data_IF_185208727715
#
_entry.id   IF_185208727715
#
_cell.length_a   1.000
_cell.length_b   1.000
_cell.length_c   1.000
_cell.angle_alpha   90.00
_cell.angle_beta   90.00
_cell.angle_gamma   90.00
#
_symmetry.space_group_name_H-M   'P 1'
#
loop_
_entity.id
_entity.type
_entity.pdbx_description
1 polymer ?
#
# COMPACT_ATOMS: atom_id res chain seq x y z
N UNK A 1 7.68 -20.34 1.42
CA UNK A 1 7.12 -20.84 2.99
C UNK A 1 7.27 -19.86 3.60
N UNK A 2 5.66 -19.40 4.18
CA UNK A 2 5.93 -18.36 4.73
C UNK A 2 6.59 -18.37 6.46
N UNK A 3 6.93 -19.27 6.47
CA UNK A 3 7.80 -19.35 7.85
C UNK A 3 9.12 -18.65 8.04
N UNK A 4 9.96 -17.77 8.25
CA UNK A 4 10.35 -16.71 8.57
C UNK A 4 11.75 -17.31 9.75
N UNK A 5 13.00 -16.98 9.83
CA UNK A 5 13.77 -16.92 10.85
C UNK A 5 14.15 -15.95 11.18
N UNK A 6 14.03 -15.35 11.78
CA UNK A 6 14.66 -13.58 12.38
C UNK A 6 15.65 -13.47 12.83
N UNK A 7 16.63 -14.66 13.33
CA UNK A 7 17.91 -14.60 13.97
C UNK A 7 18.82 -15.14 12.67
N UNK A 8 18.45 -15.98 11.49
CA UNK A 8 19.41 -16.85 10.74
C UNK A 8 20.10 -18.02 11.19
N UNK A 9 19.49 -18.55 12.67
CA UNK A 9 20.17 -19.81 13.23
C UNK A 9 19.54 -21.09 12.18
N UNK A 10 19.02 -21.05 11.56
CA UNK A 10 18.72 -22.32 10.27
C UNK A 10 16.83 -22.76 11.23
N UNK A 11 16.40 -22.04 11.98
CA UNK A 11 15.09 -22.24 12.80
C UNK A 11 14.16 -21.15 12.49
N UNK A 12 13.02 -21.36 11.63
CA UNK A 12 12.08 -20.96 11.85
C UNK A 12 10.98 -20.53 12.67
N UNK A 13 10.84 -19.12 13.28
CA UNK A 13 10.38 -18.62 14.53
C UNK A 13 8.95 -17.66 14.40
N UNK A 14 8.94 -17.50 13.17
CA UNK A 14 7.58 -16.73 12.48
C UNK A 14 6.96 -17.00 11.45
N UNK A 15 5.89 -16.62 11.19
CA UNK A 15 4.83 -16.48 9.78
C UNK A 15 5.09 -14.91 9.13
N UNK A 16 5.59 -14.72 8.63
CA UNK A 16 5.79 -13.54 8.12
C UNK A 16 5.26 -12.99 6.62
N UNK A 17 3.96 -12.75 7.40
CA UNK A 17 2.99 -11.62 6.17
C UNK A 17 2.82 -10.53 6.12
N UNK A 18 3.13 -9.96 4.70
CA UNK A 18 3.14 -8.21 4.82
C UNK A 18 1.52 -7.94 4.19
N UNK A 19 1.26 -8.61 3.33
CA UNK A 19 -0.27 -8.29 2.99
C UNK A 19 -0.88 -9.37 2.48
N UNK A 20 -2.53 -9.00 3.10
CA UNK A 20 -3.59 -10.65 2.49
C UNK A 20 -4.40 -9.70 2.13
N UNK A 21 -5.22 -10.16 0.57
CA UNK A 21 -6.62 -9.71 0.49
C UNK A 21 -7.33 -10.77 0.05
N UNK A 22 -9.00 -10.15 0.58
CA UNK A 22 -9.66 -11.30 0.46
C UNK A 22 -10.08 -12.00 -0.37
N UNK A 23 -10.69 -13.04 -0.42
CA UNK A 23 -11.33 -13.56 -1.50
C UNK A 23 -12.69 -12.79 -2.28
N UNK A 24 -13.48 -12.39 -1.63
CA UNK A 24 -14.63 -12.09 -1.84
C UNK A 24 -14.47 -10.49 -2.29
N UNK A 25 -14.99 -10.78 -3.66
CA UNK A 25 -15.58 -9.20 -4.78
C UNK A 25 -16.26 -8.52 -3.31
N UNK A 26 -16.59 -7.24 -3.06
CA UNK A 26 -17.59 -6.67 -2.12
C UNK A 26 -17.68 -5.22 -2.32
N UNK A 27 -18.79 -4.45 -2.27
CA UNK A 27 -19.28 -3.27 -2.37
C UNK A 27 -18.96 -2.52 -1.07
N UNK A 28 -17.70 -1.70 -1.25
CA UNK A 28 -17.79 -0.66 0.09
C UNK A 28 -18.50 0.05 0.73
N UNK A 29 -19.51 0.31 -0.30
CA UNK A 29 -20.13 1.48 0.09
C UNK A 29 -21.53 0.35 0.74
N UNK A 30 -21.51 -0.75 0.62
CA UNK A 30 -22.78 -1.60 1.19
C UNK A 30 -22.80 -1.82 2.96
N UNK A 31 -23.55 -1.87 3.47
CA UNK A 31 -23.55 -1.85 5.37
C UNK A 31 -23.07 -3.72 4.82
N UNK A 32 -22.56 -4.04 6.06
CA UNK A 32 -21.86 -4.80 6.12
C UNK A 32 -22.82 -6.22 6.89
N UNK A 33 -23.73 -5.81 7.18
CA UNK A 33 -24.97 -6.27 7.99
C UNK A 33 -24.66 -7.44 9.15
N UNK A 34 -23.55 -7.14 9.63
CA UNK A 34 -22.79 -8.20 10.90
C UNK A 34 -22.32 -7.09 11.77
N UNK A 35 -21.92 -7.69 13.15
CA UNK A 35 -21.74 -6.82 14.56
C UNK A 35 -20.07 -7.63 14.85
N UNK A 36 -19.71 -7.28 15.63
CA UNK A 36 -17.91 -7.44 15.94
C UNK A 36 -17.40 -6.66 16.34
N UNK A 37 -16.08 -7.55 16.69
CA UNK A 37 -15.02 -6.62 16.85
C UNK A 37 -13.57 -7.50 16.37
N UNK A 38 -13.19 -6.77 15.48
CA UNK A 38 -11.71 -6.37 15.13
C UNK A 38 -10.67 -6.32 16.08
N UNK A 39 -9.46 -7.44 16.24
CA UNK A 39 -8.19 -7.81 17.49
C UNK A 39 -7.20 -7.20 16.25
N UNK A 40 -6.28 -6.31 16.47
CA UNK A 40 -4.96 -6.19 15.61
C UNK A 40 -4.00 -6.32 16.91
N UNK A 41 -2.66 -6.10 16.51
CA UNK A 41 -1.61 -5.78 16.97
C UNK A 41 -0.70 -4.60 16.83
N UNK A 42 -0.60 -3.58 17.55
CA UNK A 42 0.22 -2.34 17.00
C UNK A 42 1.83 -2.77 16.41
N UNK A 43 2.61 -2.27 15.72
CA UNK A 43 3.45 -2.47 15.29
C UNK A 43 4.98 -2.42 16.53
N UNK A 44 4.53 -2.31 17.71
CA UNK A 44 5.55 -1.66 18.96
C UNK A 44 5.75 -2.54 19.87
N UNK A 45 7.10 -2.56 20.83
CA UNK A 45 7.63 -3.54 21.78
C UNK A 45 6.81 -4.50 22.21
N UNK A 46 5.97 -3.91 22.92
CA UNK A 46 4.56 -4.72 23.69
C UNK A 46 3.72 -5.36 22.79
N UNK A 47 3.67 -5.34 21.60
CA UNK A 47 2.17 -5.69 20.62
C UNK A 47 1.12 -5.00 21.51
N UNK A 48 0.85 -3.85 21.32
CA UNK A 48 -0.54 -2.98 21.73
C UNK A 48 -1.92 -3.33 21.29
N UNK A 49 -2.56 -4.01 21.99
CA UNK A 49 -3.94 -4.94 21.62
C UNK A 49 -5.02 -3.45 20.94
N UNK A 50 -5.02 -3.54 19.93
CA UNK A 50 -6.59 -2.48 19.29
C UNK A 50 -7.40 -3.25 18.34
N UNK A 51 -8.15 -2.61 19.49
CA UNK A 51 -9.85 -3.19 19.12
C UNK A 51 -10.62 -1.89 18.64
N UNK A 52 -11.06 -2.30 17.29
CA UNK A 52 -12.69 -2.05 16.15
C UNK A 52 -13.48 -3.05 16.25
N UNK A 53 -14.37 -2.34 16.99
CA UNK A 53 -15.46 -2.53 16.82
C UNK A 53 -16.00 -2.29 15.52
N UNK A 54 -17.21 -3.01 15.12
CA UNK A 54 -18.54 -2.99 13.85
C UNK A 54 -19.33 -3.27 13.59
N UNK A 55 -20.34 -2.36 13.21
CA UNK A 55 -22.02 -2.61 13.56
C UNK A 55 -22.43 -3.12 11.90
N UNK A 56 -23.72 -3.93 12.50
CA UNK A 56 -24.55 -4.10 10.86
C UNK A 56 -24.57 -2.72 10.29
N UNK A 57 -24.69 -1.94 11.06
CA UNK A 57 -25.28 -0.79 10.33
C UNK A 57 -24.24 -0.09 9.52
N UNK A 58 -22.57 -0.43 10.10
CA UNK A 58 -21.66 0.83 9.32
C UNK A 58 -21.49 -0.21 7.96
N UNK A 59 -20.85 0.38 7.20
CA UNK A 59 -20.27 0.51 5.75
C UNK A 59 -18.86 -0.15 5.45
N UNK A 60 -18.44 -0.72 5.04
CA UNK A 60 -16.98 -1.31 5.19
C UNK A 60 -16.35 0.40 4.95
N UNK A 61 -16.78 0.94 4.42
CA UNK A 61 -15.67 2.26 4.32
C UNK A 61 -15.59 2.90 4.96
N UNK A 62 -16.49 2.73 6.02
CA UNK A 62 -16.15 3.48 7.68
C UNK A 62 -15.63 2.57 8.57
N UNK A 63 -15.75 1.18 7.95
CA UNK A 63 -14.77 0.14 9.04
C UNK A 63 -13.50 0.42 8.71
N UNK A 64 -12.93 0.57 7.58
CA UNK A 64 -11.67 0.57 6.52
C UNK A 64 -11.03 1.84 7.45
N UNK A 65 -11.91 3.02 7.86
CA UNK A 65 -11.68 4.42 7.80
C UNK A 65 -11.40 4.01 9.52
N UNK A 66 -11.74 3.68 10.50
CA UNK A 66 -11.36 3.16 11.61
C UNK A 66 -10.50 2.43 11.47
N UNK A 67 -9.72 1.32 10.84
CA UNK A 67 -8.86 0.62 10.79
C UNK A 67 -7.91 1.39 10.93
N UNK A 68 -7.67 2.18 9.78
CA UNK A 68 -6.21 3.34 9.21
C UNK A 68 -6.39 4.19 10.56
N UNK A 69 -7.06 5.09 11.23
CA UNK A 69 -7.41 5.85 12.14
C UNK A 69 -6.85 5.45 13.67
N UNK A 70 -6.75 4.15 13.58
CA UNK A 70 -6.77 3.58 14.86
C UNK A 70 -4.82 2.90 15.36
N UNK A 71 -4.30 3.41 13.83
CA UNK A 71 -2.94 3.05 14.15
C UNK A 71 -2.83 1.39 14.61
N UNK A 72 -2.99 0.57 13.77
CA UNK A 72 -3.61 -0.97 14.23
C UNK A 72 -2.64 -1.62 13.83
N UNK A 73 -1.07 -1.48 13.54
CA UNK A 73 0.19 -2.25 12.87
C UNK A 73 -0.41 -2.41 11.37
N UNK A 74 -1.49 -2.18 10.61
CA UNK A 74 -2.05 -2.52 9.39
C UNK A 74 -2.82 -1.51 8.92
N UNK A 75 -2.93 -1.02 7.28
CA UNK A 75 -3.48 -0.44 6.80
C UNK A 75 -4.98 -1.33 5.61
N UNK A 76 -5.64 -1.33 6.01
CA UNK A 76 -6.73 -1.65 5.62
C UNK A 76 -7.41 -0.28 3.90
N UNK A 77 -6.68 -1.36 2.75
CA UNK A 77 -7.87 -0.55 1.73
C UNK A 77 -8.77 -1.53 0.05
N UNK A 78 -9.38 -1.48 -0.15
CA UNK A 78 -10.50 -1.83 -1.38
C UNK A 78 -9.04 -1.88 -2.72
N UNK A 79 -8.78 -2.97 -3.33
CA UNK A 79 -7.70 -3.47 -4.52
C UNK A 79 -9.06 -2.69 -5.61
N UNK A 80 -8.14 -2.98 -6.89
CA UNK A 80 -9.04 -2.86 -8.05
C UNK A 80 -10.30 -3.86 -8.51
N UNK A 81 -9.51 -5.07 -7.77
CA UNK A 81 -10.97 -6.06 -7.93
C UNK A 81 -12.28 -5.93 -6.73
N UNK A 82 -11.97 -5.21 -5.75
CA UNK A 82 -13.19 -4.70 -4.99
C UNK A 82 -13.05 -5.80 -3.26
N UNK A 83 -11.98 -6.37 -3.58
CA UNK A 83 -11.17 -7.08 -2.28
C UNK A 83 -10.77 -6.12 -1.38
N UNK A 84 -11.29 -6.36 -0.22
CA UNK A 84 -10.68 -5.82 0.77
C UNK A 84 -9.17 -6.40 1.09
N UNK A 85 -8.26 -5.65 1.16
CA UNK A 85 -6.53 -5.70 1.56
C UNK A 85 -6.03 -5.54 2.61
N UNK A 86 -5.72 -6.17 3.44
CA UNK A 86 -4.74 -5.87 4.56
C UNK A 86 -3.14 -5.55 4.41
N UNK A 87 -2.57 -4.56 4.98
CA UNK A 87 -1.14 -4.42 5.04
C UNK A 87 -0.53 -4.00 5.96
N UNK A 88 0.94 -4.54 6.19
CA UNK A 88 1.27 -4.43 7.59
C UNK A 88 2.17 -2.89 7.28
N UNK A 89 2.10 -2.07 8.37
CA UNK A 89 2.77 -0.94 8.77
C UNK A 89 4.68 -0.79 8.92
N UNK A 90 5.41 0.16 9.38
CA UNK A 90 6.58 -0.42 9.48
C UNK A 90 6.77 -0.69 10.94
N UNK A 91 7.73 -1.17 11.62
CA UNK A 91 7.26 -1.36 12.97
C UNK A 91 8.25 -0.43 13.44
N UNK A 92 7.86 -0.41 14.88
CA UNK A 92 8.36 0.70 15.41
C UNK A 92 9.50 0.70 16.65
N UNK A 93 9.64 -0.78 16.45
CA UNK A 93 10.59 -1.40 17.44
C UNK A 93 11.60 -2.04 16.89
N UNK A 94 11.83 -3.29 16.55
CA UNK A 94 12.46 -3.91 15.69
C UNK A 94 12.61 -3.92 14.18
N UNK A 95 13.58 -3.67 13.36
CA UNK A 95 13.45 -3.53 12.33
C UNK A 95 13.76 -4.75 11.49
N UNK A 96 13.74 -6.40 12.18
CA UNK A 96 13.35 -7.64 11.84
C UNK A 96 11.98 -8.27 11.52
N UNK A 97 10.86 -7.17 12.50
CA UNK A 97 9.50 -7.78 12.23
C UNK A 97 9.05 -6.77 11.34
N UNK A 98 9.63 -5.39 10.61
CA UNK A 98 9.14 -4.21 9.71
C UNK A 98 8.46 -5.43 9.15
N UNK A 99 7.20 -4.41 8.78
CA UNK A 99 6.54 -5.00 7.52
C UNK A 99 5.71 -6.81 7.70
N UNK A 100 5.43 -6.87 9.00
CA UNK A 100 4.70 -7.93 9.29
C UNK A 100 3.39 -7.30 9.82
N UNK A 101 2.42 -8.26 9.59
CA UNK A 101 0.95 -7.93 10.68
C UNK A 101 1.18 -9.35 11.33
N UNK A 102 1.16 -8.78 12.49
CA UNK A 102 1.25 -9.30 14.09
C UNK A 102 0.00 -10.13 14.08
N UNK A 103 -0.70 -9.89 14.37
CA UNK A 103 -2.75 -10.07 14.51
C UNK A 103 -3.53 -9.68 13.93
N UNK A 104 -4.59 -10.68 13.69
CA UNK A 104 -4.98 -10.53 12.62
C UNK A 104 -6.74 -11.50 13.41
N UNK A 105 -7.95 -10.76 14.25
CA UNK A 105 -8.67 -11.39 15.09
C UNK A 105 -9.78 -10.69 14.44
N UNK A 106 -10.82 -11.44 14.07
CA UNK A 106 -12.53 -11.12 14.38
C UNK A 106 -13.12 -11.87 15.00
N UNK A 107 -14.03 -11.43 16.08
CA UNK A 107 -14.93 -11.86 16.46
C UNK A 107 -15.85 -12.24 16.00
N UNK A 108 -16.59 -11.30 14.89
CA UNK A 108 -17.92 -11.93 13.97
C UNK A 108 -17.49 -12.28 12.58
N UNK A 109 -18.21 -11.71 11.44
CA UNK A 109 -17.80 -12.20 10.47
C UNK A 109 -17.62 -11.58 9.32
N UNK A 110 -16.94 -10.12 9.59
CA UNK A 110 -16.26 -9.43 8.72
C UNK A 110 -15.04 -10.03 7.68
N UNK A 111 -13.90 -10.87 8.21
CA UNK A 111 -12.72 -10.85 7.52
C UNK A 111 -13.32 -12.37 7.68
N UNK A 112 -13.66 -13.19 8.22
CA UNK A 112 -14.20 -14.40 7.41
C UNK A 112 -15.48 -14.71 7.02
N UNK A 113 -16.66 -14.58 6.76
CA UNK A 113 -17.69 -14.33 5.84
C UNK A 113 -18.30 -13.69 4.85
N UNK A 114 -17.70 -12.27 4.90
CA UNK A 114 -18.23 -11.13 4.41
C UNK A 114 -16.66 -10.81 3.38
N UNK A 115 -15.71 -10.82 3.97
CA UNK A 115 -14.03 -10.55 3.27
C UNK A 115 -13.67 -11.41 2.83
N UNK A 116 -13.94 -12.94 3.56
CA UNK A 116 -12.90 -14.12 2.96
C UNK A 116 -11.20 -13.97 3.15
N UNK A 117 -11.14 -13.73 4.28
CA UNK A 117 -9.42 -12.94 4.75
C UNK A 117 -9.11 -14.38 5.65
N UNK A 118 -9.70 -14.75 6.95
CA UNK A 118 -9.57 -15.43 7.36
C UNK A 118 -10.67 -16.61 7.40
N UNK A 119 -10.09 -17.93 7.78
CA UNK A 119 -11.01 -19.38 7.73
C UNK A 119 -12.01 -19.39 8.63
N UNK A 120 -11.63 -18.97 10.06
CA UNK A 120 -12.44 -19.10 11.47
C UNK A 120 -12.92 -17.81 12.15
N UNK A 121 -13.76 -17.24 12.99
CA UNK A 121 -14.13 -16.12 13.87
C UNK A 121 -13.26 -16.36 15.21
N UNK A 122 -12.59 -15.41 15.69
CA UNK A 122 -12.71 -15.96 17.16
C UNK A 122 -11.25 -16.15 17.56
N UNK A 123 -10.72 -16.19 18.56
CA UNK A 123 -9.59 -16.48 19.10
C UNK A 123 -8.60 -17.62 18.45
N UNK A 124 -9.25 -18.37 18.00
CA UNK A 124 -8.58 -19.92 17.65
C UNK A 124 -8.09 -19.92 16.13
N UNK A 125 -9.30 -19.03 15.58
CA UNK A 125 -9.42 -18.63 14.15
C UNK A 125 -8.39 -17.16 13.61
N UNK A 126 -7.97 -16.62 14.77
CA UNK A 126 -6.47 -15.33 14.62
C UNK A 126 -5.71 -16.05 14.20
N UNK A 127 -5.21 -15.24 13.11
CA UNK A 127 -3.65 -15.18 12.77
C UNK A 127 -2.84 -14.70 13.85
N UNK A 128 -1.21 -15.37 13.99
CA UNK A 128 -0.55 -14.71 15.15
C UNK A 128 0.82 -15.07 14.55
N UNK A 129 1.85 -13.83 14.00
CA UNK A 129 2.76 -14.34 13.83
C UNK A 129 4.10 -15.17 14.46
N UNK A 130 3.80 -15.15 15.82
CA UNK A 130 4.55 -15.83 16.17
C UNK A 130 4.94 -17.20 16.48
N UNK A 131 3.55 -17.94 15.68
CA UNK A 131 3.36 -19.14 15.74
C UNK A 131 3.59 -19.40 14.05
N UNK A 132 4.30 -21.06 13.91
CA UNK A 132 4.41 -21.23 12.54
C UNK A 132 3.43 -21.83 12.10
N UNK A 133 3.44 -21.68 10.71
CA UNK A 133 2.05 -22.49 9.97
C UNK A 133 1.03 -21.52 9.88
N UNK A 134 1.06 -20.43 10.55
CA UNK A 134 -0.22 -19.54 10.60
C UNK A 134 -0.88 -19.03 8.87
N UNK A 135 -0.17 -19.53 8.19
CA UNK A 135 -0.62 -18.63 6.98
C UNK A 135 -1.77 -19.58 6.61
N UNK A 136 -1.67 -20.80 7.29
CA UNK A 136 -3.15 -21.80 7.09
C UNK A 136 -4.09 -21.39 7.93
N UNK A 137 -4.14 -20.34 8.75
CA UNK A 137 -5.75 -19.29 9.43
C UNK A 137 -5.85 -18.73 8.21
N UNK A 138 -5.41 -17.62 6.94
CA UNK A 138 -5.77 -17.40 5.72
C UNK A 138 -6.44 -17.67 4.95
N UNK A 139 -7.87 -17.65 4.38
CA UNK A 139 -8.11 -18.49 3.38
C UNK A 139 -7.53 -17.87 2.30
N UNK A 140 -7.14 -16.57 1.96
CA UNK A 140 -6.27 -15.98 0.73
C UNK A 140 -5.54 -17.06 -0.15
N UNK A 141 -5.74 -17.02 -1.17
CA UNK A 141 -4.73 -18.46 -1.88
C UNK A 141 -3.23 -17.63 -2.28
N UNK A 142 -2.06 -18.40 -2.07
CA UNK A 142 -0.89 -17.86 -2.51
C UNK A 142 -0.58 -16.41 -3.18
N UNK A 143 -1.12 -16.41 -3.97
CA UNK A 143 -0.89 -14.80 -4.84
C UNK A 143 -1.36 -13.81 -4.07
N UNK A 144 -2.46 -14.16 -3.72
CA UNK A 144 -2.88 -12.73 -2.68
C UNK A 144 -2.11 -12.74 -1.58
N UNK A 145 -1.67 -13.97 -0.85
CA UNK A 145 -0.56 -12.79 -0.11
C UNK A 145 0.82 -12.90 -0.19
N UNK A 146 1.32 -11.71 -0.15
CA UNK A 146 2.80 -11.05 -0.37
C UNK A 146 3.04 -11.89 1.25
N UNK A 147 4.54 -12.09 1.02
CA UNK A 147 5.09 -12.41 2.60
C UNK A 147 6.33 -11.16 2.63
N UNK A 148 6.94 -10.61 3.86
CA UNK A 148 7.61 -9.83 4.00
C UNK A 148 8.99 -10.02 3.33
N UNK A 149 9.32 -8.59 2.97
CA UNK A 149 10.81 -8.40 2.46
C UNK A 149 11.82 -9.45 2.85
N UNK A 150 12.72 -9.88 3.38
CA UNK A 150 13.76 -10.12 3.44
C UNK A 150 14.71 -9.14 3.97
N UNK A 151 15.26 -9.02 5.51
CA UNK A 151 15.60 -8.17 5.59
C UNK A 151 17.28 -8.98 5.53
N UNK A 152 17.84 -8.03 4.89
CA UNK A 152 19.19 -7.87 4.42
C UNK A 152 19.78 -8.94 3.52
N UNK A 153 19.06 -8.98 2.13
CA UNK A 153 19.40 -10.20 0.63
C UNK A 153 20.49 -10.07 1.06
N UNK A 154 21.46 -9.31 1.08
CA UNK A 154 23.02 -9.20 0.93
C UNK A 154 23.76 -10.34 2.43
N UNK A 155 23.34 -10.38 2.87
CA UNK A 155 23.56 -11.18 4.49
C UNK A 155 23.70 -12.85 3.80
N UNK A 156 22.14 -13.55 2.82
CA UNK A 156 22.23 -14.21 2.23
C UNK A 156 23.77 -14.31 1.04
N UNK A 157 24.30 -13.48 0.75
CA UNK A 157 25.56 -14.07 -0.10
C UNK A 157 26.75 -13.59 1.23
N UNK A 158 27.04 -15.05 0.95
CA UNK A 158 28.23 -15.11 1.24
C UNK A 158 29.71 -15.55 0.74
N UNK A 159 30.89 -15.88 0.96
CA UNK A 159 31.66 -16.48 0.51
C UNK A 159 31.74 -17.63 0.75
N UNK A 160 32.12 -18.64 -0.27
CA UNK A 160 32.33 -19.86 -0.11
C UNK A 160 33.42 -20.08 1.20
N UNK A 161 33.16 -21.16 2.12
CA UNK A 161 34.61 -21.27 2.88
C UNK A 161 35.75 -21.77 2.78
N UNK A 162 35.41 -22.28 1.41
CA UNK A 162 36.62 -22.43 0.32
C UNK A 162 38.75 -21.46 -0.22
N UNK A 163 36.95 -20.36 -0.52
CA UNK A 163 37.43 -19.15 -0.81
C UNK A 163 37.98 -18.58 0.15
N UNK A 164 37.61 -18.27 1.35
CA UNK A 164 37.48 -17.83 2.71
C UNK A 164 38.78 -17.97 3.43
N UNK A 165 38.94 -19.55 3.45
CA UNK A 165 40.13 -19.90 3.78
C UNK A 165 41.26 -20.15 3.17
N UNK A 166 41.34 -19.95 2.35
CA UNK A 166 42.82 -19.71 1.05
C UNK A 166 41.64 -19.23 -0.59
N UNK A 167 42.17 -18.06 -0.71
CA UNK A 167 41.76 -17.33 -1.49
C UNK A 167 42.82 -17.61 -3.01
N UNK A 168 43.82 -18.47 -2.54
CA UNK A 168 44.51 -18.92 -3.97
C UNK A 168 43.79 -20.00 -4.46
N UNK A 169 43.38 -20.34 -4.37
CA UNK A 169 41.73 -21.45 -5.06
C UNK A 169 41.00 -20.92 -5.76
N UNK A 170 41.05 -19.88 -5.93
CA UNK A 170 40.34 -19.04 -7.09
C UNK A 170 41.36 -19.00 -7.93
N UNK A 171 41.41 -19.92 -9.04
CA UNK A 171 42.18 -19.82 -9.99
C UNK A 171 42.02 -18.82 -11.48
N UNK A 172 42.01 -17.47 -11.37
CA UNK A 172 41.57 -16.74 -12.01
C UNK A 172 42.85 -16.72 -13.41
N UNK A 173 43.80 -16.93 -13.13
CA UNK A 173 44.61 -17.22 -14.46
C UNK A 173 44.25 -18.77 -15.27
N UNK A 174 44.66 -18.62 -16.31
CA UNK A 174 44.40 -20.02 -16.84
C UNK A 174 45.81 -20.74 -17.45
N UNK A 175 47.38 -19.56 -17.64
CA UNK A 175 48.16 -20.04 -18.16
C UNK A 175 48.17 -19.74 -19.35
N UNK A 176 49.50 -20.50 -20.10
CA UNK A 176 49.45 -20.15 -21.78
C UNK A 176 50.16 -21.81 -22.00
N UNK A 177 49.40 -22.29 -23.18
CA UNK A 177 49.69 -23.45 -23.51
C UNK A 177 50.98 -23.20 -24.50
N UNK A 178 52.12 -23.64 -23.82
CA UNK A 178 53.50 -24.09 -24.73
C UNK A 178 53.70 -24.99 -25.64
N UNK A 179 53.07 -24.92 -26.78
CA UNK A 179 53.65 -26.11 -27.37
C UNK A 179 52.40 -26.25 -28.46
N UNK A 180 51.08 -26.36 -28.30
CA UNK A 180 50.13 -26.38 -28.90
C UNK A 180 49.19 -27.82 -28.52
N UNK A 181 49.18 -28.18 -27.89
CA UNK A 181 49.01 -29.56 -26.74
C UNK A 181 47.58 -29.72 -26.54
N UNK A 182 46.98 -28.37 -26.09
CA UNK A 182 45.56 -28.01 -25.81
C UNK A 182 45.81 -27.94 -24.17
N UNK A 183 46.67 -28.24 -23.29
CA UNK A 183 46.88 -28.47 -21.72
C UNK A 183 47.95 -26.87 -21.36
N UNK A 184 47.37 -26.34 -20.82
CA UNK A 184 48.02 -24.90 -20.13
C UNK A 184 49.22 -25.08 -19.19
N UNK A 185 50.56 -24.94 -19.57
CA UNK A 185 51.36 -25.68 -18.75
C UNK A 185 52.24 -25.05 -18.35
N UNK A 186 52.09 -23.47 -18.77
CA UNK A 186 52.70 -22.44 -17.87
C UNK A 186 52.57 -21.00 -17.71
N UNK A 187 52.61 -20.75 -16.25
CA UNK A 187 52.17 -19.26 -15.86
C UNK A 187 51.86 -18.34 -16.80
N UNK A 188 50.61 -17.88 -16.99
CA UNK A 188 50.39 -16.51 -17.55
C UNK A 188 50.72 -15.66 -17.37
N UNK A 189 51.60 -15.41 -16.11
CA UNK A 189 51.94 -13.64 -15.47
C UNK A 189 50.70 -13.28 -14.38
N UNK A 190 50.77 -12.55 -13.84
CA UNK A 190 50.42 -10.86 -12.40
C UNK A 190 49.49 -10.60 -13.31
N UNK A 191 49.54 -10.89 -14.14
CA UNK A 191 47.95 -10.30 -15.62
C UNK A 191 46.68 -11.14 -16.21
N UNK A 192 47.45 -12.43 -15.61
CA UNK A 192 46.34 -13.42 -16.49
C UNK A 192 45.32 -13.67 -15.66
N UNK A 193 44.32 -13.44 -16.62
CA UNK A 193 42.35 -13.26 -15.90
C UNK A 193 41.84 -13.73 -16.72
N UNK A 194 42.34 -14.87 -17.12
CA UNK A 194 41.75 -15.60 -19.06
C UNK A 194 40.52 -16.30 -17.90
N UNK A 195 40.73 -17.50 -16.61
CA UNK A 195 39.47 -18.01 -16.27
C UNK A 195 38.58 -16.81 -15.66
N UNK A 196 38.96 -15.87 -14.95
CA UNK A 196 38.16 -15.17 -14.27
C UNK A 196 37.06 -14.13 -15.44
N UNK A 197 37.67 -13.87 -16.77
CA UNK A 197 36.89 -13.88 -17.85
C UNK A 197 36.08 -14.66 -18.45
N UNK A 198 36.75 -16.37 -18.15
CA UNK A 198 35.30 -17.70 -18.59
C UNK A 198 34.26 -17.38 -17.32
N UNK A 199 34.79 -16.79 -16.20
CA UNK A 199 33.46 -17.23 -14.81
C UNK A 199 32.61 -16.17 -14.94
N UNK A 200 33.26 -14.87 -15.52
CA UNK A 200 32.09 -14.02 -15.84
C UNK A 200 31.26 -13.76 -16.86
N UNK A 201 32.10 -14.56 -17.70
CA UNK A 201 30.84 -14.99 -19.29
C UNK A 201 30.08 -16.69 -18.47
N UNK A 202 30.26 -17.03 -17.68
CA UNK A 202 29.37 -17.95 -17.59
C UNK A 202 28.82 -17.59 -16.75
N UNK A 203 28.60 -16.69 -15.73
CA UNK A 203 27.77 -16.41 -14.26
C UNK A 203 26.74 -14.92 -15.35
N UNK A 204 27.52 -14.53 -16.30
CA UNK A 204 26.41 -13.88 -17.70
C UNK A 204 25.63 -14.71 -18.58
N UNK A 205 26.02 -15.85 -18.59
CA UNK A 205 25.36 -16.73 -19.86
C UNK A 205 24.55 -17.90 -19.43
N UNK A 206 24.65 -18.37 -17.87
CA UNK A 206 24.39 -19.52 -17.03
C UNK A 206 22.82 -19.16 -16.30
N UNK A 207 21.78 -19.77 -16.85
CA UNK A 207 20.23 -19.23 -15.74
C UNK A 207 20.49 -19.87 -14.53
N UNK A 208 21.07 -18.78 -13.48
CA UNK A 208 21.34 -19.88 -12.24
C UNK A 208 20.79 -18.27 -11.23
N UNK A 209 19.50 -17.49 -11.84
CA UNK A 209 18.77 -16.56 -10.83
C UNK A 209 17.65 -17.76 -10.72
N UNK A 210 17.19 -17.53 -9.04
CA UNK A 210 16.19 -18.56 -8.33
C UNK A 210 15.00 -17.46 -8.59
N UNK A 211 13.51 -18.53 -9.19
CA UNK A 211 12.59 -17.59 -9.42
C UNK A 211 12.79 -16.97 -10.92
N UNK A 212 13.28 -16.82 -11.96
CA UNK A 212 13.80 -16.18 -13.30
C UNK A 212 14.28 -17.53 -14.13
N UNK A 213 13.66 -17.68 -15.21
CA UNK A 213 14.20 -18.92 -16.29
C UNK A 213 15.05 -17.38 -17.06
N UNK A 214 15.54 -16.45 -16.38
CA UNK A 214 16.96 -15.43 -17.09
C UNK A 214 18.24 -15.60 -16.81
N UNK A 215 19.48 -15.64 -17.71
CA UNK A 215 20.31 -15.14 -16.72
C UNK A 215 20.77 -14.16 -16.24
N UNK A 216 21.53 -13.34 -15.66
CA UNK A 216 21.86 -12.27 -14.53
C UNK A 216 21.74 -11.08 -15.59
N UNK A 217 21.99 -11.02 -16.89
CA UNK A 217 22.01 -9.80 -17.82
C UNK A 217 20.56 -9.29 -18.25
N UNK A 218 19.70 -10.41 -18.44
CA UNK A 218 18.16 -10.56 -19.02
C UNK A 218 17.59 -10.01 -17.38
N UNK A 219 17.72 -10.63 -16.50
CA UNK A 219 17.40 -10.41 -15.01
C UNK A 219 17.04 -8.92 -14.86
N UNK A 220 19.27 -8.25 -14.92
CA UNK A 220 18.91 -6.71 -14.66
C UNK A 220 18.41 -5.97 -15.64
N UNK A 221 18.41 -6.49 -16.78
CA UNK A 221 17.41 -6.07 -17.91
C UNK A 221 16.20 -5.68 -18.08
N UNK A 222 15.42 -6.14 -17.34
CA UNK A 222 14.17 -7.22 -16.96
C UNK A 222 13.80 -6.19 -16.08
N UNK A 223 14.44 -6.01 -14.79
CA UNK A 223 14.60 -5.13 -13.42
C UNK A 223 14.44 -3.24 -14.03
N UNK A 224 15.39 -3.11 -14.81
CA UNK A 224 15.14 -1.41 -15.40
C UNK A 224 14.56 -1.22 -16.22
N UNK A 225 13.83 -2.67 -16.99
CA UNK A 225 12.46 -2.23 -17.90
C UNK A 225 11.17 -2.19 -17.17
N UNK A 226 11.34 -2.99 -16.07
CA UNK A 226 10.41 -2.69 -15.24
C UNK A 226 10.14 -1.57 -14.23
N UNK A 227 11.21 -1.13 -13.55
CA UNK A 227 11.54 0.40 -13.02
C UNK A 227 10.79 1.37 -13.64
N UNK A 228 11.50 1.13 -15.22
CA UNK A 228 11.43 2.44 -15.83
C UNK A 228 9.90 2.17 -15.92
N UNK A 229 9.19 1.12 -16.65
CA UNK A 229 7.64 1.38 -16.83
C UNK A 229 6.84 1.70 -15.50
N UNK A 230 7.20 1.37 -14.57
CA UNK A 230 6.81 1.20 -13.30
C UNK A 230 6.68 2.35 -12.91
N UNK A 231 7.86 3.70 -13.24
CA UNK A 231 8.31 4.90 -13.22
C UNK A 231 7.75 6.15 -13.66
N UNK A 232 7.10 5.76 -15.04
CA UNK A 232 6.14 6.28 -16.05
C UNK A 232 4.47 6.42 -15.57
N UNK A 233 4.51 5.22 -15.19
CA UNK A 233 3.30 5.03 -15.05
C UNK A 233 2.65 5.95 -13.35
N UNK A 234 3.47 5.72 -12.44
CA UNK A 234 3.22 6.79 -11.20
C UNK A 234 3.34 8.03 -11.75
N UNK A 235 4.66 8.60 -12.90
CA UNK A 235 4.57 10.15 -13.12
C UNK A 235 3.02 10.49 -13.92
N UNK A 236 3.27 9.60 -15.18
CA UNK A 236 1.73 9.82 -15.56
C UNK A 236 0.25 9.52 -14.23
N UNK A 237 0.10 8.94 -13.41
CA UNK A 237 -1.06 9.20 -12.58
C UNK A 237 -0.76 10.34 -11.58
N UNK A 238 0.67 10.38 -11.10
CA UNK A 238 0.64 12.03 -10.60
C UNK A 238 0.01 13.28 -11.33
N UNK A 239 0.65 13.41 -12.56
CA UNK A 239 0.15 14.60 -13.53
C UNK A 239 -1.64 14.11 -13.56
N UNK A 240 -2.18 13.26 -13.77
CA UNK A 240 -3.68 12.99 -13.71
C UNK A 240 -4.33 13.13 -12.60
N UNK A 241 -4.29 12.56 -11.51
CA UNK A 241 -4.69 13.71 -10.04
C UNK A 241 -4.53 14.63 -9.47
N UNK A 242 -3.39 15.66 -10.48
CA UNK A 242 -3.12 16.85 -10.38
C UNK A 242 -4.50 17.80 -11.30
N UNK A 243 -4.83 17.13 -13.05
CA UNK A 243 -5.91 17.40 -13.31
C UNK A 243 -6.83 17.68 -12.89
N UNK A 244 -7.38 16.21 -12.15
CA UNK A 244 -8.55 15.91 -11.73
C UNK A 244 -9.09 16.53 -10.43
N UNK A 245 -7.64 17.13 -9.97
CA UNK A 245 -7.84 18.12 -8.69
C UNK A 245 -8.23 19.70 -8.85
N UNK A 246 -7.71 20.12 -10.43
CA UNK A 246 -7.78 21.17 -10.70
C UNK A 246 -9.34 21.14 -11.09
N UNK A 247 -9.75 20.21 -12.02
CA UNK A 247 -10.99 20.15 -12.01
C UNK A 247 -12.07 20.21 -11.04
N UNK A 248 -11.94 19.73 -10.03
CA UNK A 248 -12.73 19.28 -8.57
C UNK A 248 -12.91 20.53 -8.10
N UNK A 249 -11.38 21.56 -8.29
CA UNK A 249 -11.61 22.83 -8.13
C UNK A 249 -12.54 23.65 -8.53
N UNK A 250 -12.90 23.72 -9.72
CA UNK A 250 -12.90 24.22 -10.46
C UNK A 250 -14.91 24.11 -10.75
N UNK A 251 -15.24 22.87 -9.96
CA UNK A 251 -16.71 22.47 -9.52
C UNK A 251 -16.73 22.99 -8.53
N UNK A 252 -16.02 22.68 -7.53
CA UNK A 252 -16.31 23.49 -6.39
C UNK A 252 -16.25 24.41 -6.28
N UNK A 253 -15.63 25.64 -6.89
CA UNK A 253 -15.97 26.76 -7.32
C UNK A 253 -17.23 27.57 -8.25
N UNK A 254 -17.74 26.40 -9.26
CA UNK A 254 -18.98 26.72 -9.85
C UNK A 254 -20.01 26.31 -9.11
N UNK A 255 -20.07 25.84 -7.67
CA UNK A 255 -21.16 25.27 -6.78
C UNK A 255 -21.42 26.10 -5.59
N UNK A 256 -19.92 26.68 -4.89
CA UNK A 256 -20.01 27.22 -4.03
C UNK A 256 -19.74 29.22 -4.31
N UNK A 257 -19.18 29.04 -5.09
CA UNK A 257 -18.57 30.67 -6.39
C UNK A 257 -20.10 31.11 -6.11
N UNK A 258 -19.98 32.49 -5.63
CA UNK A 258 -21.07 33.27 -5.82
C UNK A 258 -20.78 34.01 -6.76
N UNK A 259 -21.33 34.73 -7.94
CA UNK A 259 -21.08 35.72 -9.13
C UNK A 259 -21.37 37.40 -8.40
N UNK A 260 -19.98 37.67 -8.31
CA UNK A 260 -20.39 38.97 -7.15
C UNK A 260 -20.97 40.41 -7.91
N UNK A 261 -21.46 40.12 -9.47
CA UNK A 261 -21.60 40.44 -10.27
C UNK A 261 -23.45 40.10 -10.23
N UNK A 262 -23.71 39.05 -9.95
CA UNK A 262 -25.34 39.17 -9.87
C UNK A 262 -25.66 39.01 -8.35
N UNK A 263 -24.93 38.75 -7.19
CA UNK A 263 -25.12 40.03 -6.10
C UNK A 263 -25.13 41.71 -6.03
N UNK A 264 -24.07 41.69 -7.09
CA UNK A 264 -24.29 43.10 -7.54
C UNK A 264 -25.68 43.55 -8.13
N UNK A 265 -26.07 42.91 -9.29
CA UNK A 265 -27.36 42.61 -9.90
C UNK A 265 -28.52 43.04 -8.98
N UNK A 266 -28.70 41.53 -8.10
CA UNK A 266 -29.40 41.46 -7.04
C UNK A 266 -29.80 42.67 -5.90
N UNK A 267 -28.56 43.16 -5.29
CA UNK A 267 -28.56 44.35 -4.43
C UNK A 267 -28.86 45.53 -4.90
N UNK A 268 -28.49 45.91 -6.38
CA UNK A 268 -29.32 46.99 -7.09
C UNK A 268 -31.44 46.59 -7.37
N UNK A 269 -31.35 45.64 -7.67
CA UNK A 269 -33.06 45.08 -7.57
C UNK A 269 -33.80 45.44 -6.25
N UNK A 270 -32.90 45.02 -5.14
CA UNK A 270 -33.69 44.98 -4.08
C UNK A 270 -33.47 46.38 -3.72
N UNK A 271 -32.71 47.27 -3.68
CA UNK A 271 -32.36 48.87 -3.29
C UNK A 271 -33.53 49.73 -4.46
N UNK A 272 -33.77 49.11 -5.67
CA UNK A 272 -35.11 49.65 -6.02
C UNK A 272 -36.34 49.33 -5.79
N UNK A 273 -36.23 48.09 -5.58
CA UNK A 273 -37.54 47.41 -4.80
C UNK A 273 -38.28 48.05 -3.45
N UNK A 274 -37.02 48.31 -2.49
CA UNK A 274 -37.15 49.20 -1.47
C UNK A 274 -37.12 50.34 -1.60
N UNK A 275 -37.18 51.34 -2.59
CA UNK A 275 -37.11 52.42 -2.85
C UNK A 275 -38.08 52.68 -3.14
N UNK A 276 -38.94 51.45 -3.96
CA UNK A 276 -40.12 51.68 -4.60
C UNK A 276 -41.59 51.82 -3.48
N UNK A 277 -41.15 50.38 -2.47
CA UNK A 277 -42.41 50.16 -1.32
C UNK A 277 -42.03 51.40 -0.20
N UNK A 278 -41.08 51.97 -0.19
CA UNK A 278 -41.13 53.42 0.90
C UNK A 278 -42.12 54.46 0.21
N UNK A 279 -41.73 54.75 -1.27
CA UNK A 279 -42.62 55.31 -2.15
C UNK A 279 -44.10 55.36 -2.05
N UNK A 280 -44.87 53.62 -2.12
CA UNK A 280 -46.01 53.15 -1.71
C UNK A 280 -46.34 53.69 -0.23
N UNK A 281 -45.65 53.65 0.74
CA UNK A 281 -45.76 53.67 2.35
C UNK A 281 -46.11 55.20 1.85
N UNK A 282 -45.32 55.87 1.54
CA UNK A 282 -45.54 57.35 1.82
C UNK A 282 -47.01 57.92 0.98
N UNK A 283 -47.22 57.31 -0.28
CA UNK A 283 -48.37 57.54 -0.28
C UNK A 283 -49.71 56.94 0.24
N UNK A 284 -49.52 56.01 0.78
CA UNK A 284 -50.26 55.47 1.81
C UNK A 284 -50.45 56.86 2.82
N UNK A 285 -49.48 56.67 3.68
CA UNK A 285 -49.42 57.55 4.49
C UNK A 285 -50.18 59.34 4.13
N UNK A 286 -50.11 59.95 3.14
CA UNK A 286 -50.26 60.96 1.97
C UNK A 286 -52.45 60.61 2.19
N UNK A 287 -52.50 59.59 2.10
CA UNK A 287 -53.60 59.29 1.33
C UNK A 287 -54.39 59.18 2.95
N UNK A 288 -53.56 58.66 3.75
CA UNK A 288 -54.31 58.40 5.20
C UNK A 288 -54.39 60.14 5.86
N UNK A 289 -53.48 61.01 5.84
CA UNK A 289 -53.51 62.12 6.19
C UNK A 289 -54.77 62.88 5.30
N UNK A 290 -54.83 62.87 4.62
CA UNK A 290 -56.04 63.19 3.68
C UNK A 290 -57.40 62.97 4.63
N UNK A 291 -57.57 61.53 4.83
CA UNK A 291 -59.05 61.06 5.35
C UNK A 291 -59.04 61.61 6.63
N UNK A 292 -57.71 61.70 7.25
CA UNK A 292 -57.90 62.15 8.74
C UNK A 292 -57.98 63.31 9.08
N UNK A 293 -57.08 64.06 8.57
CA UNK A 293 -57.00 65.89 8.63
C UNK A 293 -57.68 66.49 7.87
N UNK A 294 -57.96 65.85 6.60
CA UNK A 294 -58.50 67.08 5.59
C UNK A 294 -60.49 66.90 5.18
N UNK A 295 -60.72 65.17 5.51
CA UNK A 295 -62.39 64.81 5.51
C UNK A 295 -63.08 65.05 6.65
N UNK A 296 -62.30 65.20 8.00
CA UNK A 296 -62.85 65.57 9.11
C UNK A 296 -63.43 66.99 9.25
N UNK A 297 -63.97 67.61 8.77
CA UNK A 297 -64.78 68.66 8.58
C UNK A 297 -66.35 68.46 8.40
#
# INVERSE_FOLDING_TARGET
MANYDLNNDGTAEVTAVFRVTGQNTIDPARRVGVDGTLTFFRNDENNTEVRIDYSQDDTLNQVIKRINDADAGVVAYMNHDNQLALKATAASDDRRTNFMIRHLEDSGELLVGYTGILNASGSAGAYDFRRLDEINKLRAPLQDVTLTPIFHPASYLEISGDVRNDPATIAAGRGKDVGGTGDYNTAGGAADGSNALLIAAALKQENRMDGHAANSEEFYNALISKLGTESRAAEDASLRLNDDLVTLNNLRQSVMGVSLDEEMSNMVQFQHSYNAAARVISTMDTMLDVIINRMAV
#
